data_IF_761130094403
#
_entry.id   IF_761130094403
#
_cell.length_a   1.000
_cell.length_b   1.000
_cell.length_c   1.000
_cell.angle_alpha   90.00
_cell.angle_beta   90.00
_cell.angle_gamma   90.00
#
_symmetry.space_group_name_H-M   'P 1'
#
loop_
_entity.id
_entity.type
_entity.pdbx_description
1 polymer ?
#
# COMPACT_ATOMS: atom_id res chain seq x y z
N UNK A 1 -38.24 23.59 13.17
CA UNK A 1 -37.29 24.97 12.36
C UNK A 1 -35.99 23.80 11.46
N UNK A 2 -36.15 23.19 10.34
CA UNK A 2 -34.81 22.64 10.12
C UNK A 2 -34.10 23.47 9.61
N UNK A 3 -32.60 23.35 9.79
CA UNK A 3 -31.42 24.13 9.67
C UNK A 3 -31.21 23.65 7.95
N UNK A 4 -31.79 24.08 7.16
CA UNK A 4 -31.07 24.34 5.69
C UNK A 4 -29.76 24.77 5.86
N UNK A 5 -28.75 23.52 5.40
CA UNK A 5 -27.06 23.82 5.16
C UNK A 5 -27.47 24.38 4.07
N UNK A 6 -27.18 25.68 3.69
CA UNK A 6 -27.13 26.28 2.24
C UNK A 6 -25.39 26.24 1.36
N UNK A 7 -25.08 25.09 1.06
CA UNK A 7 -23.79 24.66 0.69
C UNK A 7 -24.13 24.79 -0.95
N UNK A 8 -24.59 26.54 -1.62
CA UNK A 8 -24.41 26.18 -3.12
C UNK A 8 -22.83 25.91 -3.71
N UNK A 9 -22.91 25.10 -4.82
CA UNK A 9 -21.63 25.23 -5.42
C UNK A 9 -21.34 26.31 -6.28
N UNK A 10 -20.48 27.10 -5.69
CA UNK A 10 -20.09 28.66 -6.13
C UNK A 10 -18.77 27.81 -7.00
N UNK A 11 -18.46 28.69 -8.27
CA UNK A 11 -17.82 28.33 -9.62
C UNK A 11 -16.47 28.36 -8.76
N UNK A 12 -15.72 28.77 -7.60
CA UNK A 12 -14.78 29.08 -7.29
C UNK A 12 -14.07 27.34 -6.72
N UNK A 13 -15.41 26.84 -5.57
CA UNK A 13 -14.98 25.76 -5.03
C UNK A 13 -14.93 24.97 -6.35
N UNK A 14 -15.69 24.82 -7.36
CA UNK A 14 -15.37 23.70 -8.22
C UNK A 14 -14.58 23.77 -8.72
N UNK A 15 -13.90 24.89 -9.36
CA UNK A 15 -12.29 25.58 -9.72
C UNK A 15 -11.34 24.62 -8.77
N UNK A 16 -11.39 25.35 -7.50
CA UNK A 16 -10.68 24.70 -6.52
C UNK A 16 -10.50 23.20 -6.90
N UNK A 17 -11.49 22.25 -6.66
CA UNK A 17 -12.04 20.63 -6.34
C UNK A 17 -10.81 20.01 -7.81
N UNK A 18 -11.32 20.80 -8.47
CA UNK A 18 -10.50 20.54 -10.23
C UNK A 18 -9.18 21.08 -10.04
N UNK A 19 -8.86 21.58 -9.67
CA UNK A 19 -7.27 21.56 -9.03
C UNK A 19 -6.53 20.74 -7.99
N UNK A 20 -7.28 20.56 -7.12
CA UNK A 20 -6.83 19.44 -6.46
C UNK A 20 -6.91 18.27 -6.98
N UNK A 21 -7.86 17.88 -7.48
CA UNK A 21 -7.91 16.69 -8.67
C UNK A 21 -6.63 16.20 -9.57
N UNK A 22 -6.61 17.10 -10.29
CA UNK A 22 -5.35 17.04 -10.96
C UNK A 22 -3.98 17.37 -10.38
N UNK A 23 -3.78 18.07 -9.49
CA UNK A 23 -2.81 17.84 -8.39
C UNK A 23 -2.60 16.18 -7.92
N UNK A 24 -3.90 15.70 -7.33
CA UNK A 24 -3.64 14.36 -7.29
C UNK A 24 -3.42 13.14 -8.01
N UNK A 25 -3.99 13.73 -9.34
CA UNK A 25 -3.70 12.77 -10.31
C UNK A 25 -2.34 12.71 -10.59
N UNK A 26 -1.52 14.16 -10.63
CA UNK A 26 -0.11 13.76 -11.10
C UNK A 26 0.59 13.21 -9.57
N UNK A 27 0.50 13.57 -8.65
CA UNK A 27 0.89 12.78 -7.59
C UNK A 27 0.81 11.22 -7.61
N UNK A 28 -0.16 10.91 -7.83
CA UNK A 28 -0.65 9.32 -8.28
C UNK A 28 0.17 8.70 -9.77
N UNK A 29 0.27 9.46 -11.05
CA UNK A 29 0.72 9.49 -11.62
C UNK A 29 2.91 8.79 -11.66
N UNK A 30 3.27 10.31 -11.01
CA UNK A 30 4.56 10.15 -10.29
C UNK A 30 4.55 8.83 -9.40
N UNK A 31 3.53 8.63 -8.72
CA UNK A 31 3.83 7.35 -7.50
C UNK A 31 3.88 5.87 -8.11
N UNK A 32 2.29 6.14 -9.55
CA UNK A 32 2.44 4.87 -10.40
C UNK A 32 4.16 4.42 -11.27
N UNK A 33 4.88 5.37 -11.10
CA UNK A 33 6.00 5.62 -12.20
C UNK A 33 6.41 4.92 -11.19
N UNK A 34 6.78 5.64 -10.26
CA UNK A 34 8.11 4.74 -9.17
C UNK A 34 7.68 3.43 -8.56
N UNK A 35 6.19 3.45 -8.78
CA UNK A 35 6.31 2.05 -8.26
C UNK A 35 6.67 0.79 -9.22
N UNK A 36 6.40 1.41 -10.87
CA UNK A 36 6.83 0.65 -11.87
C UNK A 36 8.46 0.21 -11.91
N UNK A 37 9.20 1.43 -11.20
CA UNK A 37 10.61 1.50 -11.87
C UNK A 37 11.37 0.70 -10.72
N UNK A 38 10.57 0.66 -9.49
CA UNK A 38 11.41 0.38 -8.75
C UNK A 38 10.64 -1.35 -7.85
N UNK A 39 9.94 -1.60 -8.92
CA UNK A 39 9.31 -3.18 -8.74
C UNK A 39 9.98 -4.18 -8.33
N UNK A 40 10.56 -4.87 -7.59
CA UNK A 40 11.27 -6.47 -7.74
C UNK A 40 11.08 -6.96 -8.94
N UNK A 41 12.19 -7.49 -9.97
CA UNK A 41 11.91 -8.45 -10.80
C UNK A 41 10.79 -10.15 -11.04
N UNK A 42 10.86 -10.46 -11.93
CA UNK A 42 9.84 -11.53 -12.12
C UNK A 42 10.33 -12.48 -10.97
N UNK A 43 10.19 -13.24 -9.98
CA UNK A 43 10.96 -14.93 -9.99
C UNK A 43 11.16 -14.07 -8.52
N UNK A 44 11.00 -12.57 -7.84
CA UNK A 44 11.46 -12.13 -6.68
C UNK A 44 11.27 -13.17 -5.39
N UNK A 45 10.43 -13.97 -5.62
CA UNK A 45 9.52 -14.40 -3.95
C UNK A 45 10.72 -16.05 -4.09
N UNK A 46 11.51 -15.95 -5.01
CA UNK A 46 12.28 -17.17 -5.34
C UNK A 46 13.39 -16.93 -4.94
N UNK A 47 13.60 -15.71 -4.47
CA UNK A 47 15.05 -15.53 -3.99
C UNK A 47 15.29 -15.49 -2.76
N UNK A 48 13.85 -15.72 -2.04
CA UNK A 48 13.74 -15.27 -0.22
C UNK A 48 14.31 -17.16 0.18
N UNK A 49 15.29 -16.92 1.11
CA UNK A 49 15.03 -18.32 1.95
C UNK A 49 13.93 -18.34 2.99
N UNK A 50 13.60 -19.53 3.43
CA UNK A 50 12.65 -19.35 4.96
C UNK A 50 13.15 -18.51 5.79
N UNK A 51 14.23 -18.42 6.12
CA UNK A 51 15.09 -17.53 7.15
C UNK A 51 14.60 -15.66 7.28
N UNK A 52 14.35 -15.52 5.25
CA UNK A 52 14.33 -13.99 5.40
C UNK A 52 13.26 -13.41 5.78
N UNK A 53 13.86 -12.40 6.86
CA UNK A 53 12.97 -11.26 7.47
C UNK A 53 12.03 -10.73 6.47
N UNK A 54 10.76 -10.96 6.48
CA UNK A 54 9.79 -9.75 5.16
C UNK A 54 9.45 -9.02 6.21
N UNK A 55 9.03 -8.97 7.31
CA UNK A 55 8.50 -7.99 8.17
C UNK A 55 9.60 -7.73 9.76
N UNK A 56 10.14 -6.60 9.16
CA UNK A 56 11.29 -6.45 10.05
C UNK A 56 11.05 -5.94 12.11
N UNK A 57 9.79 -5.13 11.89
CA UNK A 57 9.11 -4.49 12.91
C UNK A 57 8.28 -5.76 13.70
N UNK A 58 8.27 -7.00 13.22
CA UNK A 58 7.30 -8.05 14.55
C UNK A 58 8.22 -9.04 14.01
N UNK A 59 9.28 -9.53 13.33
CA UNK A 59 10.62 -10.44 12.93
C UNK A 59 9.62 -11.37 12.13
N UNK A 60 8.59 -11.49 11.29
CA UNK A 60 8.05 -12.42 10.58
C UNK A 60 8.84 -12.57 9.26
N UNK A 61 9.39 -14.05 8.91
CA UNK A 61 10.04 -14.33 8.05
C UNK A 61 9.26 -14.55 6.82
N UNK A 62 9.39 -15.10 5.56
CA UNK A 62 9.42 -15.10 4.70
C UNK A 62 8.93 -17.18 4.55
N UNK A 63 9.04 -17.44 5.24
CA UNK A 63 8.68 -19.34 5.82
C UNK A 63 7.73 -19.28 6.44
N UNK A 64 7.39 -18.54 7.73
CA UNK A 64 6.00 -17.97 8.04
C UNK A 64 5.12 -17.37 7.62
N UNK A 65 5.56 -16.63 6.56
CA UNK A 65 4.03 -16.36 5.71
C UNK A 65 3.88 -17.75 4.86
N UNK A 66 4.65 -18.42 3.67
CA UNK A 66 4.60 -19.31 3.31
C UNK A 66 3.78 -20.71 4.43
N UNK A 67 4.09 -20.94 5.30
CA UNK A 67 3.56 -21.45 6.50
C UNK A 67 1.87 -20.89 6.52
N UNK A 68 1.41 -20.09 6.61
CA UNK A 68 0.50 -19.07 6.95
C UNK A 68 -0.48 -19.65 5.52
N UNK A 69 0.47 -19.38 4.33
CA UNK A 69 -0.31 -19.83 2.87
C UNK A 69 -0.70 -21.30 3.30
N UNK A 70 0.44 -22.20 3.36
CA UNK A 70 0.38 -23.72 2.86
C UNK A 70 -0.53 -24.47 4.15
N UNK A 71 -0.07 -24.34 5.22
CA UNK A 71 -0.41 -24.78 6.47
C UNK A 71 -1.98 -24.27 6.66
N UNK A 72 -2.22 -23.38 7.05
CA UNK A 72 -3.76 -22.23 6.93
C UNK A 72 -4.51 -21.68 6.36
N UNK A 73 -3.95 -21.54 4.99
CA UNK A 73 -4.80 -21.69 3.57
C UNK A 73 -4.86 -19.91 3.61
N UNK A 74 -3.97 -19.07 3.78
CA UNK A 74 -3.88 -17.71 3.67
C UNK A 74 -3.95 -17.53 2.43
N UNK A 75 -4.77 -16.43 1.97
CA UNK A 75 -4.92 -15.90 0.28
C UNK A 75 -4.98 -14.66 0.31
N UNK A 76 -4.36 -14.17 1.32
CA UNK A 76 -4.71 -12.37 1.59
C UNK A 76 -3.68 -11.54 1.98
N UNK A 77 -3.40 -10.75 2.22
CA UNK A 77 -2.29 -9.59 3.20
C UNK A 77 -3.23 -10.00 4.74
N UNK A 78 -4.28 -9.80 4.75
CA UNK A 78 -5.14 -9.74 6.03
C UNK A 78 -4.88 -10.79 7.08
N UNK A 79 -5.09 -12.15 6.22
CA UNK A 79 -4.99 -13.23 7.04
C UNK A 79 -3.86 -13.41 7.56
N UNK A 80 -2.68 -13.47 6.78
CA UNK A 80 -1.10 -13.55 6.93
C UNK A 80 -1.13 -12.49 8.45
N UNK A 81 -1.47 -11.55 8.09
CA UNK A 81 -1.59 -10.32 9.42
C UNK A 81 -1.89 -10.95 10.61
N UNK A 82 -3.13 -11.45 10.56
CA UNK A 82 -3.94 -12.29 11.75
C UNK A 82 -3.19 -13.60 11.96
N UNK A 83 -2.45 -14.04 11.08
CA UNK A 83 -1.86 -15.72 11.73
C UNK A 83 -0.17 -14.95 12.21
N UNK A 84 0.25 -14.14 11.36
CA UNK A 84 1.75 -13.85 11.93
C UNK A 84 2.18 -12.44 12.40
N UNK A 85 1.24 -11.61 12.56
CA UNK A 85 1.34 -10.16 12.89
C UNK A 85 2.04 -9.06 12.07
N UNK A 86 2.37 -9.81 10.31
CA UNK A 86 3.11 -9.13 9.84
C UNK A 86 2.22 -7.60 9.46
N UNK A 87 2.51 -6.89 9.84
CA UNK A 87 2.05 -5.40 9.41
C UNK A 87 1.71 -4.84 10.25
N UNK A 88 1.20 -5.04 11.75
CA UNK A 88 1.31 -4.74 13.38
C UNK A 88 2.01 -4.23 14.20
N UNK A 89 3.60 -3.94 13.58
CA UNK A 89 4.55 -3.32 14.30
C UNK A 89 4.73 -1.37 14.00
N UNK A 90 5.62 -1.02 14.31
CA UNK A 90 5.06 0.79 14.29
C UNK A 90 5.30 1.30 12.98
N UNK A 91 6.27 0.68 12.11
CA UNK A 91 5.61 0.81 10.63
C UNK A 91 3.82 0.64 9.98
N UNK A 92 3.45 -0.24 10.94
CA UNK A 92 1.89 -0.22 10.21
C UNK A 92 1.98 -0.86 8.55
N UNK A 93 2.84 -2.07 8.45
CA UNK A 93 2.68 -2.11 7.13
C UNK A 93 3.36 -1.28 5.79
N UNK A 94 3.84 -0.30 6.20
CA UNK A 94 4.28 0.63 4.91
C UNK A 94 5.71 -0.38 4.39
N UNK A 95 6.36 -1.01 4.80
CA UNK A 95 7.29 -1.60 4.46
C UNK A 95 7.08 -2.73 4.14
N UNK A 96 6.49 -3.68 4.58
CA UNK A 96 6.64 -5.00 4.39
C UNK A 96 4.98 -5.68 3.84
N UNK A 97 4.18 -4.71 3.61
CA UNK A 97 3.05 -4.69 3.31
C UNK A 97 2.56 -5.44 1.56
N UNK A 98 3.36 -4.63 1.21
CA UNK A 98 3.20 -4.97 -0.64
C UNK A 98 3.50 -5.85 -0.83
N UNK A 99 4.81 -6.84 -0.35
CA UNK A 99 5.67 -7.93 -0.14
C UNK A 99 5.11 -9.40 0.49
N UNK A 100 3.79 -8.95 1.53
CA UNK A 100 3.53 -10.12 1.78
C UNK A 100 2.42 -10.33 1.24
N UNK A 101 1.61 -9.07 0.54
CA UNK A 101 0.42 -9.46 0.13
C UNK A 101 0.97 -10.07 -1.78
N UNK A 102 1.76 -9.77 -2.03
CA UNK A 102 2.35 -10.95 -2.96
C UNK A 102 2.51 -11.82 -2.93
N UNK A 103 3.17 -12.27 -1.82
CA UNK A 103 3.73 -13.57 -0.94
C UNK A 103 2.08 -14.45 -0.55
N UNK A 104 1.60 -13.83 -0.17
CA UNK A 104 -0.26 -14.49 0.04
C UNK A 104 -0.96 -14.85 -0.83
N UNK A 105 -0.74 -14.15 -2.18
CA UNK A 105 -1.73 -14.30 -2.93
C UNK A 105 -1.11 -15.26 -4.62
N UNK A 106 0.45 -15.33 -4.43
CA UNK A 106 0.73 -15.64 -5.31
C UNK A 106 1.03 -14.63 -6.75
N UNK A 107 1.44 -13.16 -6.61
CA UNK A 107 0.74 -12.61 -7.61
C UNK A 107 2.55 -12.02 -7.48
N UNK A 108 2.55 -11.60 -9.36
CA UNK A 108 3.71 -10.03 -9.35
C UNK A 108 3.50 -9.09 -8.84
N UNK A 109 4.62 -8.38 -8.18
CA UNK A 109 4.65 -7.14 -7.61
C UNK A 109 3.84 -6.00 -8.40
N UNK A 110 3.87 -6.32 -9.66
CA UNK A 110 3.21 -5.27 -10.43
C UNK A 110 1.81 -5.57 -10.33
N UNK A 111 1.06 -6.48 -9.90
CA UNK A 111 -0.27 -6.80 -9.95
C UNK A 111 -0.91 -5.68 -8.85
N UNK A 112 -2.00 -5.16 -9.45
CA UNK A 112 -2.41 -3.82 -8.22
C UNK A 112 -2.65 -4.35 -6.50
N UNK A 113 -2.37 -4.16 -5.94
CA UNK A 113 -2.10 -4.82 -4.46
C UNK A 113 -3.56 -4.36 -4.07
N UNK A 114 -4.20 -5.61 -3.66
CA UNK A 114 -5.05 -5.53 -2.29
C UNK A 114 -5.70 -4.34 -1.77
N UNK A 115 -6.88 -4.12 -1.44
CA UNK A 115 -7.49 -2.80 -1.24
C UNK A 115 -6.36 -1.82 0.10
N UNK A 116 -5.65 -1.10 -0.42
CA UNK A 116 -5.06 -0.74 0.40
C UNK A 116 -5.38 -0.55 2.24
N UNK A 117 -4.59 -1.37 3.02
CA UNK A 117 -4.64 -1.26 4.31
C UNK A 117 -5.44 0.57 4.94
N UNK A 118 -6.40 0.49 5.66
CA UNK A 118 -7.04 2.16 5.89
C UNK A 118 -5.84 2.42 7.03
N UNK A 119 -5.36 3.52 6.64
CA UNK A 119 -4.57 4.17 7.58
C UNK A 119 -4.93 5.48 7.62
N UNK A 120 -5.68 5.31 8.64
CA UNK A 120 -6.11 6.98 9.10
C UNK A 120 -5.14 8.23 9.46
N UNK A 121 -4.06 7.57 10.53
CA UNK A 121 -3.01 7.83 10.83
C UNK A 121 -1.83 7.71 10.14
N UNK A 122 -1.37 8.55 9.76
CA UNK A 122 -0.13 8.71 8.41
C UNK A 122 1.01 8.24 9.55
N UNK A 123 1.17 8.09 11.21
CA UNK A 123 2.17 7.53 11.93
C UNK A 123 1.39 7.20 13.14
N UNK A 124 2.00 6.80 14.20
CA UNK A 124 1.33 6.81 15.64
C UNK A 124 1.24 7.45 16.16
N UNK A 125 -0.19 8.46 16.71
CA UNK A 125 -0.05 9.16 17.48
C UNK A 125 -0.73 9.30 18.77
N UNK A 126 0.68 9.83 20.07
CA UNK A 126 0.05 9.85 20.97
C UNK A 126 -1.64 9.65 21.92
N UNK A 127 -2.17 8.91 22.69
CA UNK A 127 -3.05 9.22 23.03
C UNK A 127 -3.44 10.61 23.91
N UNK A 128 -2.67 11.44 24.07
CA UNK A 128 -2.72 12.57 25.00
C UNK A 128 -2.48 13.56 24.31
N UNK A 129 -2.32 13.59 22.81
CA UNK A 129 -2.45 14.37 21.75
C UNK A 129 -3.91 14.49 21.05
N UNK A 130 -4.52 13.25 21.15
CA UNK A 130 -5.97 13.05 20.70
C UNK A 130 -6.75 13.50 21.59
N UNK A 131 -6.63 13.39 23.03
CA UNK A 131 -7.11 13.76 24.35
C UNK A 131 -7.33 15.35 24.49
N UNK A 132 -6.41 15.82 24.29
CA UNK A 132 -6.35 17.45 24.33
C UNK A 132 -7.34 18.00 23.37
N UNK A 133 -7.23 17.54 21.85
CA UNK A 133 -8.36 17.90 20.88
C UNK A 133 -9.51 18.19 21.72
N UNK A 134 -10.30 17.20 22.60
CA UNK A 134 -11.56 16.80 22.97
C UNK A 134 -11.95 18.22 24.38
N UNK A 135 -10.27 18.96 24.95
CA UNK A 135 -10.82 18.94 26.26
C UNK A 135 -10.86 20.60 26.28
N UNK A 136 -11.18 21.32 24.92
CA UNK A 136 -11.91 22.68 24.70
C UNK A 136 -13.13 21.95 24.07
N UNK A 137 -13.57 21.34 23.77
CA UNK A 137 -15.01 21.14 23.40
C UNK A 137 -16.13 20.86 24.45
N UNK A 138 -17.05 21.82 24.49
CA UNK A 138 -18.38 22.26 25.53
C UNK A 138 -18.41 19.85 25.31
N UNK A 139 -19.42 19.61 26.04
CA UNK A 139 -19.76 18.28 26.55
C UNK A 139 -20.63 17.93 25.34
N UNK A 140 -20.30 17.35 24.20
CA UNK A 140 -21.02 16.56 23.23
C UNK A 140 -22.30 15.33 23.98
N UNK A 141 -23.33 16.47 24.29
CA UNK A 141 -24.49 15.27 24.27
C UNK A 141 -24.48 14.09 23.12
N UNK A 142 -24.74 13.08 23.32
CA UNK A 142 -24.95 12.13 22.12
C UNK A 142 -25.42 12.00 21.32
N UNK A 143 -24.59 12.38 20.08
CA UNK A 143 -25.20 12.51 18.60
C UNK A 143 -26.29 11.24 18.33
N UNK A 144 -27.54 11.89 18.13
CA UNK A 144 -28.29 11.05 17.28
C UNK A 144 -27.95 10.11 16.24
N UNK A 145 -28.32 8.65 15.94
CA UNK A 145 -27.38 8.05 15.09
C UNK A 145 -27.81 8.54 14.16
N UNK A 146 -26.91 8.71 13.47
CA UNK A 146 -26.42 8.96 11.89
C UNK A 146 -26.81 7.95 11.05
N UNK A 147 -27.92 7.91 10.41
CA UNK A 147 -28.12 7.30 9.26
C UNK A 147 -26.81 6.61 8.32
N UNK A 148 -26.38 5.15 7.86
CA UNK A 148 -25.48 5.02 7.32
C UNK A 148 -25.54 5.64 6.11
N UNK A 149 -24.37 6.06 5.35
CA UNK A 149 -24.18 6.85 4.12
C UNK A 149 -23.92 5.27 3.59
N UNK A 150 -24.43 5.00 1.90
CA UNK A 150 -24.60 3.86 1.47
C UNK A 150 -23.08 4.01 1.19
N UNK A 151 -22.51 2.60 0.85
CA UNK A 151 -20.73 2.57 0.22
C UNK A 151 -21.10 3.21 -1.49
N UNK A 152 -20.21 4.25 -1.56
CA UNK A 152 -19.98 4.68 -3.15
C UNK A 152 -19.42 3.82 -3.71
N UNK A 153 -20.39 3.61 -4.91
CA UNK A 153 -19.88 2.60 -6.24
C UNK A 153 -18.37 2.88 -6.05
N UNK A 154 -17.82 1.60 -6.36
CA UNK A 154 -15.96 1.78 -6.61
C UNK A 154 -16.21 2.07 -7.90
N UNK A 155 -14.89 3.18 -8.12
CA UNK A 155 -14.73 4.14 -9.60
C UNK A 155 -13.68 2.66 -9.79
N UNK A 156 -13.68 1.77 -10.64
CA UNK A 156 -12.52 1.26 -11.57
C UNK A 156 -11.15 1.89 -11.66
N UNK A 157 -10.30 1.10 -11.03
CA UNK A 157 -9.17 2.45 -11.51
C UNK A 157 -8.35 2.18 -12.74
N UNK A 158 -8.58 3.53 -13.77
CA UNK A 158 -8.00 3.24 -15.10
C UNK A 158 -6.76 2.26 -15.09
N UNK A 159 -6.69 1.99 -16.07
CA UNK A 159 -5.65 0.83 -16.35
C UNK A 159 -4.44 1.79 -16.91
N UNK A 160 -3.77 2.07 -16.58
CA UNK A 160 -2.55 2.90 -16.72
C UNK A 160 -2.09 1.84 -17.98
N UNK A 161 -1.42 2.26 -19.19
CA UNK A 161 -0.97 1.65 -20.33
C UNK A 161 0.57 1.77 -20.10
N UNK A 162 0.72 0.32 -19.74
CA UNK A 162 2.19 0.05 -19.53
C UNK A 162 3.09 -0.12 -20.70
N UNK A 163 3.80 0.16 -21.20
CA UNK A 163 4.98 0.30 -22.63
C UNK A 163 5.28 -0.96 -22.52
N UNK A 164 5.52 -1.38 -23.76
CA UNK A 164 6.13 -2.80 -23.34
C UNK A 164 7.46 -2.61 -23.66
N UNK A 165 8.07 -3.47 -22.96
CA UNK A 165 9.81 -3.60 -22.84
C UNK A 165 10.22 -4.77 -23.87
N UNK A 166 9.67 -5.36 -24.69
CA UNK A 166 10.64 -5.60 -25.73
C UNK A 166 11.27 -5.57 -26.70
N UNK A 167 11.85 -4.52 -25.90
CA UNK A 167 13.49 -3.83 -27.07
C UNK A 167 14.13 -3.56 -25.91
N UNK A 168 15.23 -4.62 -25.71
CA UNK A 168 16.57 -4.58 -25.75
C UNK A 168 17.42 -4.39 -24.33
N UNK A 169 17.64 -5.29 -23.68
CA UNK A 169 19.08 -5.50 -22.44
C UNK A 169 19.97 -6.43 -23.59
N UNK A 170 21.40 -5.96 -23.70
CA UNK A 170 22.17 -6.70 -24.39
C UNK A 170 22.47 -7.80 -22.77
N UNK A 171 22.71 -8.63 -23.80
CA UNK A 171 22.84 -10.30 -23.20
C UNK A 171 23.89 -10.04 -22.36
N UNK A 172 23.91 -10.11 -20.73
CA UNK A 172 25.33 -10.69 -19.62
C UNK A 172 25.65 -11.74 -20.09
N UNK A 173 25.88 -12.85 -21.06
CA UNK A 173 26.43 -14.25 -21.13
C UNK A 173 27.58 -13.77 -21.73
N UNK A 174 28.33 -13.18 -21.62
CA UNK A 174 29.48 -13.15 -22.24
C UNK A 174 30.60 -12.90 -21.42
N UNK A 175 31.58 -14.55 -21.24
CA UNK A 175 32.51 -14.61 -20.17
C UNK A 175 33.51 -13.76 -20.63
N UNK A 176 33.72 -13.06 -19.39
CA UNK A 176 35.36 -12.45 -19.03
C UNK A 176 36.42 -13.03 -19.73
N UNK A 177 37.61 -12.28 -20.89
CA UNK A 177 38.32 -13.57 -21.31
C UNK A 177 39.84 -13.44 -20.29
N UNK A 178 40.12 -14.26 -20.29
CA UNK A 178 41.98 -14.67 -19.83
C UNK A 178 42.13 -13.69 -18.78
N UNK A 179 42.76 -14.01 -17.67
CA UNK A 179 44.29 -13.49 -16.89
C UNK A 179 45.21 -13.93 -17.92
N UNK A 180 46.36 -13.11 -17.88
CA UNK A 180 47.47 -12.47 -17.94
C UNK A 180 48.25 -13.32 -17.09
N UNK A 181 49.42 -13.64 -17.92
CA UNK A 181 50.64 -13.81 -16.59
C UNK A 181 51.68 -12.99 -16.08
N UNK A 182 51.66 -12.93 -14.52
CA UNK A 182 52.48 -12.02 -13.82
C UNK A 182 53.92 -12.37 -14.07
N UNK A 183 54.59 -11.97 -14.62
CA UNK A 183 56.49 -11.10 -14.55
C UNK A 183 56.36 -10.73 -13.34
#
# INVERSE_FOLDING_TARGET
MAAHVRGGPGPQRDGRVRELQRRRERMRAFAGAMAAVHAPGKGWAEWLDDATEVCRCEEVTAGAVREAVDAYGARDARTVKLLTRAGMGWCQGRVCGAAVACLAAGQDPLSPPPSPERRPLAGPVPLGVLGALGANEPPVTPATPVTPVAPATPVAPATPAVPDRAAGLPDASRPDGAAGPHD
#
